data_IF_011978675922
#
_entry.id   IF_011978675922
#
_cell.length_a   1.000
_cell.length_b   1.000
_cell.length_c   1.000
_cell.angle_alpha   90.00
_cell.angle_beta   90.00
_cell.angle_gamma   90.00
#
_symmetry.space_group_name_H-M   'P 1'
#
loop_
_entity.id
_entity.type
_entity.pdbx_description
1 polymer ?
#
# COMPACT_ATOMS: atom_id res chain seq x y z
N UNK A 1 13.50 28.09 6.39
CA UNK A 1 12.15 28.46 6.07
C UNK A 1 11.03 26.91 6.35
N UNK A 2 10.86 26.66 7.52
CA UNK A 2 10.04 25.34 7.72
C UNK A 2 8.81 25.25 7.26
N UNK A 3 8.47 25.01 5.48
CA UNK A 3 7.44 24.75 5.12
C UNK A 3 6.78 23.40 6.19
N UNK A 4 6.37 23.32 6.87
CA UNK A 4 6.31 22.11 7.26
C UNK A 4 4.53 21.99 7.14
N UNK A 5 3.66 22.68 6.97
CA UNK A 5 2.12 22.29 6.44
C UNK A 5 2.30 21.56 4.84
N UNK A 6 1.54 20.59 5.28
CA UNK A 6 1.44 19.95 3.57
C UNK A 6 0.80 20.49 2.53
N UNK A 7 -0.04 21.21 2.89
CA UNK A 7 -1.04 21.92 1.84
C UNK A 7 -0.08 22.83 1.50
N UNK A 8 0.28 24.00 1.93
CA UNK A 8 1.60 24.43 1.41
C UNK A 8 2.89 24.51 0.52
N UNK A 9 2.95 22.84 1.02
CA UNK A 9 4.42 22.09 -0.32
C UNK A 9 3.70 21.63 -1.17
N UNK A 10 2.19 20.79 -1.10
CA UNK A 10 1.55 21.21 -2.15
C UNK A 10 1.11 21.90 -2.95
N UNK A 11 0.65 22.98 -2.59
CA UNK A 11 0.07 24.70 -3.12
C UNK A 11 1.40 24.66 -4.23
N UNK A 12 2.50 24.63 -3.55
CA UNK A 12 3.70 24.97 -4.33
C UNK A 12 4.32 24.36 -5.37
N UNK A 13 4.28 22.81 -5.19
CA UNK A 13 4.60 22.09 -6.06
C UNK A 13 3.62 21.88 -7.50
N UNK A 14 2.62 21.84 -7.09
CA UNK A 14 1.64 22.66 -8.28
C UNK A 14 2.08 23.67 -9.11
N UNK A 15 2.84 24.72 -8.62
CA UNK A 15 3.14 25.87 -9.61
C UNK A 15 4.25 25.86 -9.85
N UNK A 16 5.19 25.09 -9.06
CA UNK A 16 6.76 24.53 -9.22
C UNK A 16 7.40 23.16 -9.14
N UNK A 17 6.98 22.39 -10.28
CA UNK A 17 6.73 21.10 -10.27
C UNK A 17 8.45 20.32 -10.01
N UNK A 18 9.43 21.04 -9.86
CA UNK A 18 10.66 21.22 -9.47
C UNK A 18 10.50 21.06 -7.68
N UNK A 19 9.60 21.79 -6.81
CA UNK A 19 9.32 21.78 -5.41
C UNK A 19 8.62 20.19 -5.44
N UNK A 20 8.59 19.24 -6.06
CA UNK A 20 8.10 18.06 -5.71
C UNK A 20 8.68 17.46 -4.19
N UNK A 21 9.70 17.37 -4.88
CA UNK A 21 10.61 16.64 -3.74
C UNK A 21 10.95 16.11 -2.46
N UNK A 22 10.38 17.46 -1.62
CA UNK A 22 9.61 16.96 -0.45
C UNK A 22 8.12 16.52 -0.06
N UNK A 23 7.58 16.08 -1.10
CA UNK A 23 5.95 15.51 -1.24
C UNK A 23 7.25 14.23 -1.44
N UNK A 24 7.53 13.57 -2.56
CA UNK A 24 7.99 12.42 -2.71
C UNK A 24 8.75 11.39 -1.67
N UNK A 25 9.66 12.62 -0.73
CA UNK A 25 10.48 11.84 0.49
C UNK A 25 9.28 11.91 1.24
N UNK A 26 8.52 12.47 1.37
CA UNK A 26 7.87 12.38 2.40
C UNK A 26 6.47 11.13 2.71
N UNK A 27 6.65 10.93 1.41
CA UNK A 27 5.64 9.90 0.65
C UNK A 27 5.67 8.29 0.52
N UNK A 28 6.98 8.25 -0.23
CA UNK A 28 7.73 7.28 -0.64
C UNK A 28 7.44 5.89 -0.11
N UNK A 29 8.38 5.92 1.55
CA UNK A 29 8.36 4.95 1.94
C UNK A 29 6.60 4.30 2.01
N UNK A 30 5.78 4.93 2.18
CA UNK A 30 4.38 4.68 2.39
C UNK A 30 4.10 4.04 1.20
N UNK A 31 3.96 4.50 0.17
CA UNK A 31 3.46 4.21 -1.13
C UNK A 31 4.38 2.87 -1.20
N UNK A 32 5.17 2.73 -1.14
CA UNK A 32 6.33 1.65 -1.73
C UNK A 32 5.99 0.31 -0.62
N UNK A 33 5.95 0.62 0.53
CA UNK A 33 4.98 -0.42 1.74
C UNK A 33 4.10 -0.84 1.13
N UNK A 34 3.06 -0.11 0.71
CA UNK A 34 1.95 -0.35 0.10
C UNK A 34 1.68 -1.42 -1.35
N UNK A 35 2.28 -1.00 -1.81
CA UNK A 35 2.65 -1.71 -3.53
C UNK A 35 3.47 -2.87 -2.76
N UNK A 36 4.28 -3.35 -1.80
CA UNK A 36 4.82 -4.37 -1.35
C UNK A 36 4.19 -5.19 -0.71
N UNK A 37 2.99 -4.69 0.14
CA UNK A 37 1.92 -5.80 0.52
C UNK A 37 1.45 -6.04 -0.44
N UNK A 38 0.75 -4.98 -1.52
CA UNK A 38 0.10 -5.94 -2.58
C UNK A 38 0.55 -7.04 -3.60
N UNK A 39 2.40 -7.10 -3.61
CA UNK A 39 2.67 -7.33 -4.66
C UNK A 39 2.85 -8.55 -4.39
N UNK A 40 3.81 -8.68 -3.60
CA UNK A 40 4.91 -9.42 -2.57
C UNK A 40 6.46 -9.62 -3.08
N UNK A 41 6.73 -8.52 -4.10
CA UNK A 41 8.10 -8.36 -4.79
C UNK A 41 8.26 -7.18 -5.00
N UNK A 42 9.57 -7.28 -4.35
CA UNK A 42 10.32 -5.67 -4.02
C UNK A 42 10.51 -5.28 -5.46
N UNK A 43 10.77 -5.79 -6.52
CA UNK A 43 11.70 -5.00 -7.62
C UNK A 43 9.94 -4.48 -8.47
N UNK A 44 9.29 -5.32 -8.34
CA UNK A 44 7.89 -5.36 -8.75
C UNK A 44 7.35 -4.15 -7.99
N UNK A 45 7.55 -3.42 -6.56
CA UNK A 45 7.06 -3.02 -5.77
C UNK A 45 7.76 -1.47 -6.31
N UNK A 46 8.91 -1.32 -5.97
CA UNK A 46 9.37 -0.64 -6.92
C UNK A 46 9.27 0.42 -8.03
N UNK A 47 9.20 -0.57 -9.28
CA UNK A 47 8.94 -0.49 -10.57
C UNK A 47 7.21 -0.05 -10.17
N UNK A 48 6.47 -0.06 -9.88
CA UNK A 48 4.73 0.57 -9.77
C UNK A 48 5.05 1.66 -8.63
N UNK A 49 5.51 1.59 -7.44
CA UNK A 49 5.87 3.49 -6.78
C UNK A 49 6.69 4.04 -7.92
N UNK A 50 7.30 3.75 -8.67
CA UNK A 50 7.86 4.84 -9.81
C UNK A 50 7.01 5.48 -10.65
N UNK A 51 6.05 4.69 -11.04
CA UNK A 51 5.15 4.80 -12.00
C UNK A 51 4.07 5.65 -10.99
N UNK A 52 4.02 5.37 -9.94
CA UNK A 52 3.05 6.23 -9.06
C UNK A 52 3.48 7.43 -9.22
N UNK A 53 4.69 7.82 -8.61
CA UNK A 53 5.07 9.25 -8.68
C UNK A 53 5.45 10.03 -9.57
N UNK A 54 5.39 8.73 -10.91
CA UNK A 54 5.64 9.53 -12.09
C UNK A 54 4.01 10.45 -12.87
N UNK A 55 3.04 9.39 -12.12
CA UNK A 55 1.58 9.93 -12.48
C UNK A 55 1.58 11.35 -11.50
N UNK A 56 1.79 11.05 -10.62
CA UNK A 56 1.55 11.89 -9.73
C UNK A 56 2.31 13.27 -9.63
N UNK A 57 3.46 13.51 -10.22
CA UNK A 57 4.32 14.73 -11.08
C UNK A 57 3.43 15.28 -11.91
N UNK A 58 3.03 14.26 -13.21
CA UNK A 58 2.66 14.58 -14.29
C UNK A 58 0.94 15.51 -14.26
N UNK A 59 0.18 14.82 -12.99
CA UNK A 59 -1.53 15.24 -12.83
C UNK A 59 -1.15 15.94 -11.77
N UNK A 60 -0.31 16.31 -10.51
CA UNK A 60 -0.13 17.22 -10.26
C UNK A 60 -1.18 18.58 -9.78
N UNK A 61 -0.61 19.28 -11.43
CA UNK A 61 -1.31 20.36 -11.58
C UNK A 61 -3.32 20.40 -11.64
N UNK A 62 -3.48 18.89 -11.26
CA UNK A 62 -5.09 19.02 -11.95
C UNK A 62 -5.70 18.55 -10.00
N UNK A 63 -4.57 18.78 -9.62
CA UNK A 63 -5.03 18.05 -8.01
C UNK A 63 -5.93 19.59 -7.78
N UNK A 64 -7.15 19.35 -7.16
CA UNK A 64 -7.85 20.42 -6.57
C UNK A 64 -8.79 19.74 -5.22
N UNK A 65 -8.10 18.59 -4.30
CA UNK A 65 -8.73 17.25 -3.32
C UNK A 65 -8.55 18.39 -1.45
N UNK A 66 -8.85 18.20 -0.73
CA UNK A 66 -8.36 18.62 0.11
C UNK A 66 -7.19 17.71 1.14
N UNK A 67 -6.94 16.26 0.60
CA UNK A 67 -5.78 15.45 1.10
C UNK A 67 -5.20 15.05 -0.31
N UNK A 68 -4.39 15.36 0.01
CA UNK A 68 -3.33 14.90 -1.22
C UNK A 68 -2.85 13.84 -1.11
N UNK A 69 -2.32 13.16 0.45
CA UNK A 69 -2.53 11.65 0.67
C UNK A 69 -3.29 11.00 -0.17
N UNK A 70 -4.81 11.66 -0.06
CA UNK A 70 -6.04 10.48 -0.90
C UNK A 70 -6.08 10.14 -1.45
N UNK A 71 -5.48 11.25 -2.73
CA UNK A 71 -5.11 11.44 -3.87
C UNK A 71 -4.12 10.74 -4.68
N UNK A 72 -2.77 10.91 -4.33
CA UNK A 72 -1.75 9.88 -4.34
C UNK A 72 -1.93 8.33 -3.86
N UNK A 73 -2.51 8.06 -2.94
CA UNK A 73 -3.20 6.37 -2.75
C UNK A 73 -4.05 6.14 -3.75
N UNK A 74 -4.49 6.52 -4.36
CA UNK A 74 -5.88 6.54 -5.23
C UNK A 74 -5.23 6.26 -7.07
N UNK A 75 -3.72 7.02 -6.83
CA UNK A 75 -3.18 6.82 -8.42
C UNK A 75 -2.22 5.45 -7.78
N UNK A 76 -1.93 5.29 -6.78
CA UNK A 76 -1.09 4.08 -6.46
C UNK A 76 -2.13 2.81 -6.78
N UNK A 77 -3.44 2.92 -5.90
CA UNK A 77 -4.28 1.96 -5.36
C UNK A 77 -4.87 1.38 -7.65
N UNK A 78 -5.06 2.56 -8.40
CA UNK A 78 -5.22 2.40 -9.55
C UNK A 78 -3.80 2.11 -10.52
N UNK A 79 -2.82 2.24 -9.89
CA UNK A 79 -1.81 1.86 -10.45
C UNK A 79 -1.22 0.13 -10.59
N UNK A 80 -1.46 -0.57 -9.28
CA UNK A 80 -1.26 -1.51 -8.93
C UNK A 80 -3.28 -2.65 -9.46
N UNK A 81 -4.32 -1.85 -9.59
CA UNK A 81 -5.10 -2.42 -10.18
C UNK A 81 -4.60 -2.71 -12.15
N UNK A 82 -4.18 -1.47 -12.27
CA UNK A 82 -3.65 -1.68 -14.03
C UNK A 82 -2.32 -2.84 -14.07
N UNK A 83 -1.56 -2.73 -12.96
CA UNK A 83 -0.45 -3.68 -13.28
C UNK A 83 -0.98 -5.47 -13.25
N UNK A 84 -2.07 -5.70 -12.07
CA UNK A 84 -2.72 -6.75 -12.55
C UNK A 84 -3.34 -6.97 -13.04
N UNK A 85 -4.18 -6.49 -14.17
CA UNK A 85 -5.04 -6.31 -15.12
C UNK A 85 -3.39 -6.87 -16.34
N UNK A 86 -2.83 -6.33 -16.50
CA UNK A 86 -1.94 -6.65 -17.67
C UNK A 86 -1.19 -7.92 -17.01
N UNK A 87 -0.63 -8.36 -15.89
CA UNK A 87 -0.28 -9.57 -16.16
C UNK A 87 -1.27 -10.48 -16.04
N UNK A 88 -2.51 -10.37 -15.77
CA UNK A 88 -3.43 -11.60 -16.43
C UNK A 88 -3.84 -11.53 -17.52
N UNK A 89 -3.55 -10.73 -18.41
CA UNK A 89 -3.35 -10.39 -19.74
C UNK A 89 -2.02 -11.07 -20.51
N UNK A 90 -1.32 -11.27 -19.82
CA UNK A 90 0.31 -11.59 -20.44
C UNK A 90 -0.10 -13.10 -19.90
N UNK A 91 -0.29 -13.27 -18.38
CA UNK A 91 -0.81 -15.28 -18.35
C UNK A 91 -1.66 -15.67 -18.80
N UNK A 92 -2.44 -15.36 -19.50
CA UNK A 92 -3.04 -16.01 -20.72
C UNK A 92 -2.41 -15.85 -22.04
N UNK A 93 -1.15 -15.55 -21.87
CA UNK A 93 -0.38 -15.51 -23.60
C UNK A 93 0.97 -17.04 -23.03
N UNK A 94 0.88 -17.14 -21.76
CA UNK A 94 2.44 -17.72 -21.16
C UNK A 94 1.74 -18.73 -19.97
N UNK A 95 1.21 -20.43 -19.60
CA UNK A 95 1.59 -20.63 -18.52
C UNK A 95 3.27 -21.02 -17.75
N UNK A 96 3.42 -20.49 -16.42
CA UNK A 96 4.34 -20.02 -15.86
C UNK A 96 5.59 -19.30 -15.24
N UNK A 97 5.58 -18.54 -14.52
CA UNK A 97 6.22 -17.65 -13.67
C UNK A 97 6.73 -17.84 -12.12
N UNK A 98 7.39 -18.52 -11.95
CA UNK A 98 7.73 -18.84 -10.57
C UNK A 98 7.95 -17.37 -9.97
N UNK A 99 7.56 -17.02 -8.48
CA UNK A 99 8.28 -15.86 -7.72
C UNK A 99 9.87 -15.97 -7.35
N UNK A 100 10.21 -14.68 -7.90
CA UNK A 100 11.38 -14.94 -7.46
C UNK A 100 11.90 -13.83 -6.35
N UNK A 101 12.54 -14.77 -5.82
CA UNK A 101 12.90 -13.84 -4.40
C UNK A 101 14.31 -12.77 -4.49
N UNK A 102 13.89 -11.63 -4.65
CA UNK A 102 15.21 -10.67 -4.93
C UNK A 102 15.95 -10.44 -3.56
N UNK A 103 17.37 -10.86 -3.49
CA UNK A 103 18.38 -10.98 -2.28
C UNK A 103 18.56 -9.52 -1.69
N UNK A 104 18.97 -8.83 -0.74
CA UNK A 104 19.44 -7.66 0.02
C UNK A 104 19.95 -8.19 1.31
N UNK A 105 20.88 -7.39 1.88
CA UNK A 105 22.10 -7.37 2.77
C UNK A 105 21.63 -7.88 4.31
N UNK A 106 22.56 -8.08 5.00
CA UNK A 106 22.14 -9.86 5.81
C UNK A 106 21.09 -9.82 7.12
N UNK A 107 21.26 -8.23 8.52
CA UNK A 107 20.63 -9.07 9.81
C UNK A 107 19.49 -8.34 10.06
N UNK A 108 19.90 -6.82 10.10
CA UNK A 108 18.67 -6.00 10.06
C UNK A 108 17.76 -5.89 9.57
N UNK A 109 18.17 -6.13 8.27
CA UNK A 109 16.69 -6.02 6.71
C UNK A 109 16.28 -7.76 7.08
N UNK A 110 16.78 -8.87 7.44
CA UNK A 110 16.34 -10.07 7.58
C UNK A 110 14.70 -9.92 8.76
N UNK A 111 15.29 -9.40 9.85
CA UNK A 111 14.03 -9.23 10.97
C UNK A 111 12.81 -8.15 10.30
N UNK A 112 13.10 -7.32 9.50
CA UNK A 112 12.13 -5.96 9.11
C UNK A 112 11.78 -6.81 8.24
N UNK A 113 12.52 -7.19 7.21
CA UNK A 113 11.65 -8.48 6.40
C UNK A 113 10.77 -9.92 6.61
N UNK A 114 11.07 -10.36 7.84
CA UNK A 114 9.88 -11.48 8.34
C UNK A 114 9.18 -10.82 9.02
N UNK A 115 8.94 -9.77 9.31
CA UNK A 115 8.07 -8.95 9.98
C UNK A 115 7.10 -8.70 8.72
N UNK A 116 7.61 -8.07 7.66
CA UNK A 116 6.87 -7.69 6.22
C UNK A 116 5.90 -8.68 6.09
N UNK A 117 6.58 -10.14 5.66
CA UNK A 117 6.01 -10.95 5.16
C UNK A 117 4.91 -11.45 6.37
N UNK A 118 4.96 -11.68 7.55
CA UNK A 118 3.73 -11.87 8.50
C UNK A 118 2.91 -11.20 8.23
N UNK A 119 3.08 -10.00 8.40
CA UNK A 119 1.93 -8.84 7.68
C UNK A 119 1.67 -9.09 6.90
N UNK A 120 2.26 -9.31 5.72
CA UNK A 120 1.99 -9.30 4.54
C UNK A 120 0.68 -10.78 3.79
N UNK A 121 1.34 -12.07 4.86
CA UNK A 121 0.97 -13.54 4.78
C UNK A 121 -0.42 -13.57 5.71
N UNK A 122 -0.69 -12.68 6.78
CA UNK A 122 -1.77 -12.57 7.37
C UNK A 122 -2.73 -11.44 6.83
N UNK A 123 -2.47 -10.71 6.14
CA UNK A 123 -3.27 -9.73 5.33
C UNK A 123 -4.18 -10.66 4.24
N UNK A 124 -3.28 -11.36 3.35
CA UNK A 124 -3.66 -12.24 2.39
C UNK A 124 -4.73 -13.42 2.95
N UNK A 125 -5.11 -13.46 4.49
CA UNK A 125 -6.09 -14.52 4.86
C UNK A 125 -7.39 -13.59 4.80
N UNK A 126 -7.32 -12.56 4.76
CA UNK A 126 -8.42 -11.59 4.58
C UNK A 126 -9.36 -11.84 3.42
N UNK A 127 -10.65 -11.67 3.36
CA UNK A 127 -11.23 -11.66 1.86
C UNK A 127 -11.00 -9.50 1.34
N UNK A 128 -11.17 -9.94 -0.24
CA UNK A 128 -10.54 -8.75 -0.50
C UNK A 128 -10.26 -7.24 -0.55
N UNK A 129 -11.82 -7.35 -0.21
CA UNK A 129 -12.41 -5.69 0.60
C UNK A 129 -11.79 -5.56 2.13
N UNK A 130 -11.71 -6.48 2.77
CA UNK A 130 -11.19 -5.93 3.87
C UNK A 130 -9.63 -6.13 4.22
N UNK A 131 -9.15 -6.91 3.42
CA UNK A 131 -7.47 -6.58 2.85
C UNK A 131 -7.09 -5.26 2.31
N UNK A 132 -7.73 -5.14 1.60
CA UNK A 132 -7.95 -3.76 0.58
C UNK A 132 -7.46 -2.29 1.77
N UNK A 133 -8.69 -2.68 2.75
CA UNK A 133 -8.83 -1.29 3.64
C UNK A 133 -7.63 -1.23 4.94
N UNK A 134 -7.58 -2.47 5.04
CA UNK A 134 -6.55 -2.71 5.75
C UNK A 134 -4.77 -2.55 5.77
N UNK A 135 -4.36 -2.65 4.69
CA UNK A 135 -3.39 -1.94 3.70
C UNK A 135 -3.32 -0.60 3.69
N UNK A 136 -4.78 0.10 3.21
CA UNK A 136 -4.57 1.56 3.04
C UNK A 136 -4.70 2.17 4.52
N UNK A 137 -5.23 1.34 5.65
CA UNK A 137 -5.08 1.84 7.11
C UNK A 137 -3.73 1.85 7.94
N UNK A 138 -3.03 0.90 6.88
CA UNK A 138 -1.29 0.86 7.04
C UNK A 138 -0.47 1.37 6.88
N UNK A 139 -0.88 1.99 5.41
CA UNK A 139 -0.10 3.33 4.65
C UNK A 139 -0.69 4.59 5.61
N UNK A 140 -1.25 4.50 6.76
CA UNK A 140 -2.07 5.65 7.37
C UNK A 140 -3.23 6.71 7.12
N UNK A 141 -3.98 6.05 6.08
CA UNK A 141 -5.41 6.50 5.84
C UNK A 141 -6.25 6.58 6.97
N UNK A 142 -7.12 7.61 6.80
CA UNK A 142 -8.51 7.51 7.33
C UNK A 142 -9.42 7.12 7.14
N UNK A 143 -10.94 6.49 7.53
CA UNK A 143 -11.38 6.21 7.17
C UNK A 143 -12.29 7.06 5.77
N UNK A 144 -12.02 8.47 6.27
CA UNK A 144 -12.77 8.99 5.36
C UNK A 144 -11.53 8.95 3.71
N UNK A 145 -10.45 9.07 3.83
CA UNK A 145 -9.71 8.80 2.83
C UNK A 145 -9.60 7.60 2.30
N UNK A 146 -9.82 6.49 3.31
CA UNK A 146 -9.63 5.31 2.40
C UNK A 146 -10.93 5.21 1.43
N UNK A 147 -12.08 5.84 1.87
CA UNK A 147 -13.38 6.15 1.39
C UNK A 147 -13.25 6.58 0.00
N UNK A 148 -12.34 7.59 0.38
CA UNK A 148 -12.42 8.21 -1.14
C UNK A 148 -11.49 7.77 -1.87
N UNK A 149 -10.23 6.61 -1.75
CA UNK A 149 -9.56 5.63 -3.14
C UNK A 149 -10.98 5.11 -3.04
N UNK A 150 -11.49 3.97 -2.50
CA UNK A 150 -12.27 3.12 -2.74
C UNK A 150 -13.45 3.16 -2.90
N UNK A 151 -14.05 4.24 -3.32
CA UNK A 151 -15.42 4.84 -3.75
C UNK A 151 -16.32 4.32 -3.02
N UNK A 152 -16.16 4.49 -1.30
CA UNK A 152 -17.25 3.88 -0.46
C UNK A 152 -17.10 5.13 0.77
N UNK A 153 -18.41 4.48 1.33
CA UNK A 153 -18.62 5.66 2.44
C UNK A 153 -17.48 5.29 3.67
N UNK A 154 -17.79 6.29 5.05
CA UNK A 154 -16.47 5.87 5.64
C UNK A 154 -17.46 5.12 6.88
N UNK A 155 -18.46 4.93 7.09
CA UNK A 155 -18.85 3.90 7.40
C UNK A 155 -18.96 2.45 7.39
N UNK A 156 -18.82 2.17 6.65
CA UNK A 156 -18.62 0.94 5.23
C UNK A 156 -17.37 0.77 5.21
N UNK A 157 -16.44 1.57 5.33
CA UNK A 157 -14.79 0.86 5.61
C UNK A 157 -14.47 0.66 6.91
N UNK A 158 -14.96 1.54 8.42
CA UNK A 158 -15.62 1.19 9.65
C UNK A 158 -15.31 -0.26 10.21
N UNK A 159 -16.55 -0.24 9.37
CA UNK A 159 -16.90 -1.86 9.81
C UNK A 159 -16.37 -3.15 8.92
N UNK A 160 -15.73 -2.46 7.81
CA UNK A 160 -14.99 -3.83 6.81
C UNK A 160 -13.61 -3.48 8.14
N UNK A 161 -12.82 -2.82 8.49
CA UNK A 161 -11.96 -2.71 9.26
C UNK A 161 -12.49 -3.43 10.63
N UNK A 162 -13.35 -3.80 11.47
CA UNK A 162 -13.88 -4.41 12.32
C UNK A 162 -13.97 -5.71 12.30
N UNK A 163 -14.94 -6.18 11.08
CA UNK A 163 -14.52 -7.74 10.41
C UNK A 163 -13.08 -8.42 10.57
N UNK A 164 -12.37 -7.23 9.55
CA UNK A 164 -10.76 -7.71 9.35
C UNK A 164 -9.89 -8.10 10.62
N UNK A 165 -10.13 -6.99 12.05
CA UNK A 165 -9.75 -6.85 13.20
C UNK A 165 -10.05 -8.33 13.73
N UNK A 166 -11.45 -8.54 13.85
CA UNK A 166 -12.03 -9.87 14.38
C UNK A 166 -11.26 -11.43 13.66
N UNK A 167 -11.39 -11.16 12.77
CA UNK A 167 -10.58 -12.03 11.83
C UNK A 167 -9.05 -12.31 11.98
N UNK A 168 -8.40 -10.86 12.04
CA UNK A 168 -7.30 -11.17 12.43
C UNK A 168 -6.59 -11.96 13.85
N UNK A 169 -7.24 -11.27 14.69
CA UNK A 169 -7.37 -11.44 16.01
C UNK A 169 -7.54 -13.60 16.33
N UNK A 170 -8.54 -13.57 15.69
CA UNK A 170 -8.79 -15.16 15.59
C UNK A 170 -7.21 -16.29 15.18
N UNK A 171 -6.88 -15.60 13.57
CA UNK A 171 -6.00 -16.16 13.10
C UNK A 171 -4.68 -15.70 14.38
N UNK A 172 -4.11 -15.18 15.06
CA UNK A 172 -3.29 -14.92 15.76
C UNK A 172 -3.44 -15.68 17.07
N UNK A 173 -4.31 -15.76 17.39
CA UNK A 173 -4.93 -16.78 19.03
C UNK A 173 -5.20 -18.19 18.70
N UNK A 174 -5.42 -18.13 16.98
CA UNK A 174 -5.61 -20.02 16.86
C UNK A 174 -4.29 -20.55 16.46
N UNK A 175 -3.14 -19.59 15.73
CA UNK A 175 -1.42 -20.70 15.49
C UNK A 175 -1.57 -20.34 17.22
N UNK A 176 -1.46 -20.07 18.22
CA UNK A 176 -1.09 -20.01 19.66
C UNK A 176 -1.17 -21.59 20.52
N UNK A 177 -2.49 -22.05 19.89
CA UNK A 177 -2.85 -22.95 21.06
C UNK A 177 -2.23 -24.35 20.34
N UNK A 178 -1.82 -24.54 18.85
CA UNK A 178 -0.54 -25.65 19.15
C UNK A 178 0.84 -26.17 19.39
N UNK A 179 1.37 -25.24 20.37
CA UNK A 179 2.39 -25.80 21.27
C UNK A 179 2.27 -25.77 22.01
N UNK A 180 1.56 -26.88 22.93
CA UNK A 180 1.10 -27.79 24.31
C UNK A 180 0.81 -28.86 24.67
N UNK A 181 1.22 -30.02 23.88
CA UNK A 181 1.42 -31.45 24.48
C UNK A 181 2.70 -31.86 24.21
N UNK A 182 2.98 -31.84 24.95
CA UNK A 182 4.47 -32.77 25.77
C UNK A 182 3.87 -33.57 27.20
N UNK A 183 3.39 -34.88 26.94
CA UNK A 183 3.40 -35.93 27.72
C UNK A 183 4.60 -36.78 27.34
#
# INVERSE_FOLDING_TARGET
IQIDDERTLVAHACRHPEAFAPLYLRYFERVHAYCYRRLGNPDEAADVSSIVFSRALSSLHTFRGESFRSWLFAIAHNALTDHYRARRTEQSLDDALECHDGQRSPEEEAIAHEARRTVTSLLAELPAEQRQVMELRLAGLTSKEIGLVLGKHANAIDQAQHRAMIRLRGLVTGAGSTTGDWR
#
